data_IF_991419846704
#
_entry.id   IF_991419846704
#
_cell.length_a   1.000
_cell.length_b   1.000
_cell.length_c   1.000
_cell.angle_alpha   90.00
_cell.angle_beta   90.00
_cell.angle_gamma   90.00
#
_symmetry.space_group_name_H-M   'P 1'
#
loop_
_entity.id
_entity.type
_entity.pdbx_description
1 polymer ?
#
# COMPACT_ATOMS: atom_id res chain seq x y z
N UNK A 1 -8.80 11.11 -9.86
CA UNK A 1 -8.32 10.33 -8.68
C UNK A 1 -7.26 9.77 -8.42
N UNK A 2 -6.33 10.20 -7.37
CA UNK A 2 -5.24 9.70 -7.14
C UNK A 2 -5.57 8.55 -5.95
N UNK A 3 -5.10 7.56 -6.11
CA UNK A 3 -5.17 6.29 -4.99
C UNK A 3 -4.48 5.73 -4.90
N UNK A 4 -3.97 5.51 -3.61
CA UNK A 4 -3.13 4.25 -3.18
C UNK A 4 -3.40 3.24 -3.79
N UNK A 5 -2.36 2.24 -4.33
CA UNK A 5 -1.66 1.30 -4.82
C UNK A 5 -2.45 0.04 -4.19
N UNK A 6 -2.74 -0.02 -2.98
CA UNK A 6 -4.14 -0.80 -2.19
C UNK A 6 -5.40 -0.99 -2.71
N UNK A 7 -5.49 -0.28 -3.13
CA UNK A 7 -7.26 0.05 -3.77
C UNK A 7 -7.43 -0.07 -5.04
N UNK A 8 -6.12 -0.79 -5.40
CA UNK A 8 -6.25 -1.36 -7.42
C UNK A 8 -7.56 -2.10 -7.61
N UNK A 9 -7.56 -3.17 -6.66
CA UNK A 9 -8.23 -4.35 -6.61
C UNK A 9 -9.53 -3.98 -6.45
N UNK A 10 -10.51 -2.93 -6.01
CA UNK A 10 -11.09 -2.55 -5.95
C UNK A 10 -12.09 -1.40 -6.85
N UNK A 11 -11.00 -1.07 -7.39
CA UNK A 11 -10.98 0.43 -8.93
C UNK A 11 -12.65 -0.07 -9.16
N UNK A 12 -12.81 -1.24 -10.04
CA UNK A 12 -13.96 -1.62 -10.93
C UNK A 12 -15.29 -1.26 -10.35
N UNK A 13 -15.18 -2.14 -9.27
CA UNK A 13 -16.38 -2.10 -8.05
C UNK A 13 -16.40 -0.70 -7.88
N UNK A 14 -15.62 0.40 -7.25
CA UNK A 14 -16.17 1.53 -7.15
C UNK A 14 -16.06 2.57 -8.62
N UNK A 15 -15.42 2.45 -9.23
CA UNK A 15 -16.28 2.74 -10.68
C UNK A 15 -17.59 2.34 -10.95
N UNK A 16 -17.98 1.67 -11.22
CA UNK A 16 -19.46 1.20 -10.97
C UNK A 16 -20.13 1.65 -10.27
N UNK A 17 -19.68 1.76 -9.27
CA UNK A 17 -20.69 2.46 -8.04
C UNK A 17 -20.87 4.21 -8.05
N UNK A 18 -19.84 4.32 -8.71
CA UNK A 18 -20.03 5.87 -8.67
C UNK A 18 -20.85 6.33 -9.67
N UNK A 19 -20.58 5.47 -11.22
CA UNK A 19 -21.20 5.62 -12.43
C UNK A 19 -23.14 5.31 -12.30
N UNK A 20 -23.55 4.40 -11.42
CA UNK A 20 -24.68 3.96 -10.84
C UNK A 20 -25.36 5.11 -9.83
N UNK A 21 -24.41 6.10 -9.44
CA UNK A 21 -24.87 7.05 -8.62
C UNK A 21 -24.94 8.32 -9.36
N UNK A 22 -25.21 8.56 -10.76
CA UNK A 22 -25.22 9.61 -11.62
C UNK A 22 -23.72 10.60 -11.61
N UNK A 23 -22.87 10.23 -10.62
CA UNK A 23 -22.05 11.26 -10.25
C UNK A 23 -20.98 11.81 -11.44
N UNK A 24 -21.67 11.05 -12.78
CA UNK A 24 -20.36 10.77 -13.68
C UNK A 24 -19.34 9.56 -13.78
N UNK A 25 -17.56 10.07 -14.25
CA UNK A 25 -16.86 9.39 -14.26
C UNK A 25 -15.60 9.46 -13.51
N UNK A 26 -15.00 8.36 -13.08
CA UNK A 26 -13.77 8.28 -12.21
C UNK A 26 -13.03 7.77 -13.36
N UNK A 27 -11.67 8.10 -13.52
CA UNK A 27 -10.36 7.85 -13.60
C UNK A 27 -9.19 7.82 -12.73
N UNK A 28 -8.78 6.32 -12.24
CA UNK A 28 -7.91 5.99 -11.10
C UNK A 28 -6.40 6.59 -11.63
N UNK A 29 -5.68 7.35 -11.41
CA UNK A 29 -3.83 6.83 -11.26
C UNK A 29 -3.37 6.59 -9.92
N UNK A 30 -2.83 5.32 -9.85
CA UNK A 30 -2.26 4.42 -8.95
C UNK A 30 -1.14 4.38 -8.61
N UNK A 31 -0.08 4.77 -7.70
CA UNK A 31 1.43 5.15 -7.04
C UNK A 31 1.27 4.39 -5.71
N UNK A 32 2.29 4.63 -4.78
CA UNK A 32 2.31 5.00 -3.63
C UNK A 32 1.86 5.89 -3.43
N UNK A 33 1.43 5.81 -1.64
CA UNK A 33 0.88 7.63 -1.13
C UNK A 33 1.58 8.25 -1.35
N UNK A 34 3.03 8.29 -0.86
CA UNK A 34 3.87 9.52 -1.10
C UNK A 34 4.50 9.95 -2.43
N UNK A 35 4.34 8.95 -3.50
CA UNK A 35 4.74 9.69 -4.76
C UNK A 35 3.11 10.29 -5.63
N UNK A 36 2.45 9.75 -5.28
CA UNK A 36 1.33 10.63 -5.81
C UNK A 36 1.11 12.20 -4.82
N UNK A 37 1.21 12.17 -3.61
CA UNK A 37 1.89 13.02 -2.83
C UNK A 37 2.30 14.18 -3.20
N UNK A 38 3.70 13.42 -3.52
CA UNK A 38 4.54 14.06 -4.43
C UNK A 38 3.98 15.15 -5.99
N UNK A 39 3.65 14.04 -6.43
CA UNK A 39 2.94 14.88 -7.72
C UNK A 39 1.82 15.50 -7.58
N UNK A 40 0.77 15.69 -6.38
CA UNK A 40 -0.07 16.94 -6.27
C UNK A 40 0.93 18.18 -5.72
N UNK A 41 1.89 18.06 -4.82
CA UNK A 41 2.87 19.67 -4.68
C UNK A 41 3.44 19.74 -5.77
N UNK A 42 3.99 18.90 -7.02
CA UNK A 42 4.00 19.63 -8.32
C UNK A 42 3.13 19.78 -9.48
N UNK A 43 1.97 19.85 -8.77
CA UNK A 43 0.67 20.65 -9.41
C UNK A 43 0.26 19.23 -10.34
N UNK A 44 -0.24 17.76 -10.41
CA UNK A 44 -0.61 17.36 -10.97
C UNK A 44 -2.56 17.68 -10.26
N UNK A 45 -3.13 17.71 -11.93
CA UNK A 45 -4.53 17.59 -11.70
C UNK A 45 -5.14 16.46 -10.96
N UNK A 46 -5.39 16.32 -9.45
CA UNK A 46 -6.27 15.50 -9.52
C UNK A 46 -7.47 16.25 -8.19
N UNK A 47 -8.69 15.59 -8.72
CA UNK A 47 -9.79 16.39 -8.18
C UNK A 47 -10.19 15.61 -6.24
N UNK A 48 -9.62 14.20 -6.34
CA UNK A 48 -9.53 13.73 -5.16
C UNK A 48 -7.94 12.64 -4.69
N UNK A 49 -7.35 12.83 -3.45
CA UNK A 49 -6.55 11.98 -3.21
C UNK A 49 -6.90 11.25 -2.26
N UNK A 50 -6.89 9.63 -2.22
CA UNK A 50 -7.07 8.83 -1.48
C UNK A 50 -5.90 8.05 -0.96
N UNK A 51 -5.02 8.35 0.05
CA UNK A 51 -3.92 7.70 0.59
C UNK A 51 -3.92 6.43 1.74
N UNK A 52 -3.06 5.59 1.47
CA UNK A 52 -3.16 4.43 2.45
C UNK A 52 -2.83 4.72 4.13
N UNK A 53 -2.60 6.27 4.01
CA UNK A 53 -2.59 6.98 5.28
C UNK A 53 -2.78 8.09 5.89
N UNK A 54 -3.67 8.44 7.01
CA UNK A 54 -3.80 9.46 7.21
C UNK A 54 -2.97 10.91 7.20
N UNK A 55 -1.76 10.85 7.67
CA UNK A 55 -0.68 11.66 7.60
C UNK A 55 -0.16 12.58 6.41
N UNK A 56 -0.31 11.42 5.32
CA UNK A 56 -0.33 12.05 3.93
C UNK A 56 -1.25 13.05 3.70
N UNK A 57 -2.52 12.95 3.87
CA UNK A 57 -3.63 13.66 3.22
C UNK A 57 -3.61 14.77 4.80
N UNK A 58 -3.21 14.49 5.78
CA UNK A 58 -2.91 15.89 6.52
C UNK A 58 -1.92 16.87 6.35
N UNK A 59 -0.38 16.23 5.50
CA UNK A 59 0.31 17.05 5.30
C UNK A 59 0.21 17.87 4.04
N UNK A 60 -0.44 17.55 3.03
CA UNK A 60 -1.25 18.38 1.90
C UNK A 60 -2.37 19.11 2.53
N UNK A 61 -3.24 18.79 3.66
CA UNK A 61 -4.16 20.25 4.04
C UNK A 61 -3.56 21.09 4.94
N UNK A 62 -2.58 20.66 5.76
CA UNK A 62 -1.89 21.86 6.66
C UNK A 62 -0.67 22.69 5.69
N UNK A 63 -0.19 21.91 4.42
CA UNK A 63 0.02 23.19 3.59
C UNK A 63 -0.91 23.60 2.55
N UNK A 64 -2.37 23.38 2.18
CA UNK A 64 -3.22 24.36 1.90
C UNK A 64 -3.53 23.68 0.47
N UNK A 65 -3.15 22.58 -0.49
CA UNK A 65 -3.35 21.76 -1.25
C UNK A 65 -4.49 21.27 -1.49
N UNK A 66 -5.66 21.25 -0.42
CA UNK A 66 -6.73 20.23 0.05
C UNK A 66 -7.95 21.48 0.45
N UNK A 67 -8.99 21.04 -0.66
CA UNK A 67 -10.31 22.30 0.04
C UNK A 67 -11.32 21.14 0.93
N UNK A 68 -11.48 21.50 1.80
CA UNK A 68 -12.51 21.43 2.53
C UNK A 68 -11.74 20.46 4.20
N UNK A 69 -12.33 19.56 3.91
CA UNK A 69 -12.05 18.54 5.62
C UNK A 69 -11.42 17.20 4.93
N UNK A 70 -10.49 16.51 5.62
CA UNK A 70 -9.17 15.52 5.39
C UNK A 70 -10.03 14.43 6.22
N UNK A 71 -11.05 13.51 5.39
CA UNK A 71 -12.48 12.27 6.05
C UNK A 71 -11.51 10.84 5.89
N UNK A 72 -11.24 10.28 7.65
CA UNK A 72 -10.96 8.55 7.52
C UNK A 72 -12.31 7.82 7.06
N UNK A 73 -12.03 7.19 6.00
CA UNK A 73 -13.26 6.57 5.57
C UNK A 73 -12.89 4.65 5.81
N UNK A 74 -11.77 4.21 6.17
CA UNK A 74 -11.02 3.15 6.21
C UNK A 74 -10.19 2.89 6.92
N UNK A 75 -10.23 1.61 7.72
CA UNK A 75 -8.77 1.14 8.15
C UNK A 75 -8.17 -0.05 7.71
N UNK A 76 -6.73 0.37 7.31
CA UNK A 76 -6.56 -1.02 6.71
C UNK A 76 -5.44 -2.10 7.10
N UNK A 77 -5.52 -2.89 6.89
CA UNK A 77 -4.90 -4.38 7.43
C UNK A 77 -3.66 -4.39 6.86
N UNK A 78 -2.56 -4.96 7.81
CA UNK A 78 -1.42 -5.47 7.10
C UNK A 78 -1.59 -7.38 6.89
N UNK A 79 -1.45 -7.96 6.13
CA UNK A 79 -1.37 -9.33 6.35
C UNK A 79 0.08 -10.54 5.17
N UNK A 80 0.58 -11.01 6.08
CA UNK A 80 1.14 -12.07 4.94
C UNK A 80 0.65 -12.83 3.82
N UNK A 81 0.78 -12.52 3.04
CA UNK A 81 0.57 -13.58 2.05
C UNK A 81 1.52 -14.23 1.04
N UNK A 82 1.27 -15.71 0.85
CA UNK A 82 2.04 -16.57 0.20
C UNK A 82 1.41 -17.06 -1.33
N UNK A 83 1.64 -17.49 -2.35
CA UNK A 83 0.89 -18.29 -3.52
C UNK A 83 0.90 -19.61 -3.25
N UNK A 84 2.23 -20.34 -2.36
CA UNK A 84 2.62 -21.47 -2.32
C UNK A 84 2.23 -22.73 -1.46
N UNK A 85 1.77 -21.49 0.33
CA UNK A 85 1.64 -22.13 1.26
C UNK A 85 0.84 -21.27 2.46
N UNK A 86 0.18 -21.37 3.13
CA UNK A 86 -0.69 -21.12 3.88
C UNK A 86 0.67 -20.48 5.15
N UNK A 87 0.42 -19.28 5.81
CA UNK A 87 1.30 -18.80 7.08
C UNK A 87 0.32 -18.75 8.37
N UNK A 88 0.78 -19.11 9.16
CA UNK A 88 0.17 -19.44 10.72
C UNK A 88 0.98 -17.98 11.50
N UNK A 89 2.18 -17.82 11.43
CA UNK A 89 2.63 -16.64 12.14
C UNK A 89 3.57 -16.10 11.60
N UNK A 90 4.45 -15.21 11.56
CA UNK A 90 5.63 -14.02 10.94
C UNK A 90 6.67 -15.03 11.32
N UNK A 91 6.75 -15.59 12.71
CA UNK A 91 8.50 -15.78 12.78
C UNK A 91 8.22 -17.13 11.71
N UNK A 92 7.45 -17.84 11.22
CA UNK A 92 7.90 -18.84 9.94
C UNK A 92 8.77 -18.19 8.56
N UNK A 93 8.63 -16.56 8.44
CA UNK A 93 9.32 -16.02 7.25
C UNK A 93 11.28 -16.13 8.04
N UNK A 94 11.55 -16.44 9.03
CA UNK A 94 12.70 -17.44 9.28
C UNK A 94 13.21 -18.02 8.26
N UNK A 95 12.24 -19.10 8.23
CA UNK A 95 12.39 -20.36 7.67
C UNK A 95 13.33 -20.45 6.15
N UNK A 96 13.82 -21.44 5.75
CA UNK A 96 14.87 -21.44 4.86
C UNK A 96 13.96 -21.91 3.65
N UNK A 97 12.77 -22.30 3.39
CA UNK A 97 12.28 -22.21 2.23
C UNK A 97 11.32 -21.18 1.84
N UNK A 98 11.57 -19.87 2.89
CA UNK A 98 11.55 -18.61 2.31
C UNK A 98 12.55 -17.52 2.12
N UNK A 99 13.20 -17.30 1.11
CA UNK A 99 14.11 -16.76 0.46
C UNK A 99 14.37 -15.57 0.41
N UNK A 100 12.76 -15.27 0.23
CA UNK A 100 12.47 -13.41 -0.22
C UNK A 100 11.37 -13.26 0.50
N UNK A 101 11.12 -11.75 0.91
CA UNK A 101 9.59 -11.41 1.24
C UNK A 101 9.44 -10.03 1.17
N UNK A 102 8.96 -10.03 -0.20
CA UNK A 102 8.91 -8.93 -0.42
C UNK A 102 7.58 -7.83 0.61
N UNK A 103 8.09 -6.70 0.41
CA UNK A 103 7.75 -5.63 0.99
C UNK A 103 7.36 -3.92 0.37
N UNK A 104 6.35 -3.63 0.27
CA UNK A 104 6.76 -1.87 0.25
C UNK A 104 7.64 -0.88 0.58
N UNK A 105 8.44 -0.20 0.15
CA UNK A 105 9.10 0.85 0.23
C UNK A 105 8.57 1.23 1.51
N UNK A 106 9.51 1.35 2.52
CA UNK A 106 8.81 2.35 3.65
C UNK A 106 8.95 3.85 3.50
N UNK A 107 10.55 4.28 2.89
CA UNK A 107 9.91 5.74 1.98
C UNK A 107 8.91 6.22 1.60
N UNK A 108 8.53 5.84 1.10
CA UNK A 108 7.34 6.10 -0.10
C UNK A 108 5.43 5.71 0.21
N UNK A 109 5.65 4.40 1.01
CA UNK A 109 4.59 3.52 1.11
C UNK A 109 3.74 3.30 2.38
N UNK A 110 3.06 3.34 3.01
CA UNK A 110 2.18 3.42 4.33
C UNK A 110 2.18 1.66 4.33
N UNK A 111 2.51 1.00 3.76
CA UNK A 111 2.10 -0.54 4.12
C UNK A 111 3.64 -1.22 4.29
N UNK A 112 4.70 -0.23 3.48
CA UNK A 112 5.90 -0.46 3.85
C UNK A 112 6.50 -0.31 5.20
N UNK A 113 5.90 1.07 5.84
CA UNK A 113 5.88 1.42 6.90
C UNK A 113 5.20 0.59 8.45
N UNK A 114 4.15 -0.10 7.71
CA UNK A 114 2.97 -0.82 8.94
C UNK A 114 3.86 -2.78 8.63
N UNK A 115 4.52 -2.67 7.74
CA UNK A 115 5.40 -4.21 7.73
C UNK A 115 6.50 -4.00 8.46
N UNK A 116 7.36 -2.94 8.22
CA UNK A 116 8.53 -2.67 9.34
C UNK A 116 8.40 -2.49 10.47
N UNK A 117 7.28 -2.27 11.07
CA UNK A 117 6.61 -1.72 12.08
C UNK A 117 6.19 -3.08 12.65
N UNK A 118 5.43 -3.59 12.19
CA UNK A 118 5.07 -5.52 12.54
C UNK A 118 6.13 -6.11 12.79
N UNK A 119 7.38 -6.43 11.94
CA UNK A 119 8.56 -6.88 11.59
C UNK A 119 9.09 -6.87 12.91
N UNK A 120 9.39 -5.50 13.22
CA UNK A 120 10.21 -4.92 14.47
C UNK A 120 9.36 -5.07 15.74
N UNK A 121 8.39 -4.82 15.75
CA UNK A 121 7.18 -5.50 17.37
C UNK A 121 7.53 -6.72 17.51
N UNK A 122 7.56 -7.54 16.25
CA UNK A 122 7.98 -9.21 16.30
C UNK A 122 9.58 -9.57 16.63
N UNK A 123 10.26 -8.88 16.84
CA UNK A 123 11.82 -8.99 16.67
C UNK A 123 12.38 -9.55 15.16
N UNK A 124 11.88 -9.07 14.65
CA UNK A 124 12.17 -9.99 13.59
C UNK A 124 12.59 -9.13 12.06
N UNK A 125 12.62 -7.97 12.26
CA UNK A 125 13.24 -6.88 10.96
C UNK A 125 14.45 -7.12 10.94
N UNK A 126 15.55 -7.05 11.98
CA UNK A 126 17.13 -7.47 11.74
C UNK A 126 17.33 -9.17 10.91
N UNK A 127 16.54 -9.89 11.63
CA UNK A 127 16.64 -11.34 10.95
C UNK A 127 16.56 -11.32 9.82
N UNK A 128 15.29 -10.62 9.29
CA UNK A 128 14.72 -11.00 7.79
C UNK A 128 15.29 -9.75 6.92
N UNK A 129 16.62 -8.74 7.01
CA UNK A 129 17.08 -7.90 5.97
C UNK A 129 17.75 -8.60 5.11
N UNK A 130 17.89 -9.65 5.38
CA UNK A 130 18.88 -10.51 3.91
C UNK A 130 17.60 -10.81 2.90
N UNK A 131 16.53 -11.20 3.64
CA UNK A 131 15.55 -11.73 2.71
C UNK A 131 14.23 -10.52 2.31
N UNK A 132 14.56 -9.49 2.32
CA UNK A 132 13.42 -8.42 2.29
C UNK A 132 14.00 -8.16 0.71
N UNK A 133 12.78 -8.46 -0.12
CA UNK A 133 13.00 -7.42 -1.22
C UNK A 133 11.39 -6.02 -1.29
N UNK A 134 12.15 -5.16 -1.93
CA UNK A 134 11.36 -3.89 -1.84
C UNK A 134 10.68 -3.77 -3.33
N UNK A 135 9.41 -3.27 -3.41
CA UNK A 135 8.05 -3.09 -4.02
C UNK A 135 8.04 -1.78 -4.15
N UNK A 136 7.98 -0.84 -4.73
CA UNK A 136 7.24 0.65 -4.82
C UNK A 136 5.85 0.93 -4.36
N UNK A 137 5.37 -0.20 -4.31
CA UNK A 137 4.17 0.00 -4.21
C UNK A 137 3.83 -1.44 -2.95
N UNK A 138 2.26 -1.52 -2.24
CA UNK A 138 2.26 -2.70 -2.17
C UNK A 138 1.27 -3.67 -2.68
N UNK A 139 0.80 -2.95 -3.76
CA UNK A 139 0.82 -3.57 -5.41
C UNK A 139 1.46 -4.62 -5.81
N UNK A 140 3.27 -3.62 -6.04
CA UNK A 140 4.28 -4.04 -6.54
C UNK A 140 4.90 -5.44 -5.52
N UNK A 141 4.86 -5.16 -4.18
CA UNK A 141 4.96 -6.18 -3.66
C UNK A 141 4.41 -7.45 -3.32
N UNK A 142 2.75 -7.28 -3.50
CA UNK A 142 1.95 -8.38 -3.92
C UNK A 142 2.56 -9.23 -5.19
N UNK A 143 2.94 -8.34 -6.57
CA UNK A 143 3.14 -8.73 -7.78
C UNK A 143 4.04 -9.70 -7.79
N UNK A 144 4.89 -9.31 -6.62
CA UNK A 144 6.38 -9.98 -6.49
C UNK A 144 6.24 -11.53 -5.93
N UNK A 145 5.08 -11.56 -5.46
CA UNK A 145 4.75 -13.11 -4.58
C UNK A 145 4.35 -13.46 -5.34
N UNK A 146 2.81 -12.92 -6.49
CA UNK A 146 2.08 -13.94 -7.24
C UNK A 146 3.13 -14.14 -8.21
N UNK A 147 4.17 -13.94 -8.74
CA UNK A 147 4.81 -14.07 -9.60
C UNK A 147 6.12 -15.21 -9.49
N UNK A 148 6.24 -15.42 -8.47
CA UNK A 148 7.28 -16.29 -7.39
C UNK A 148 8.89 -15.71 -7.73
N UNK A 149 8.74 -13.94 -7.40
CA UNK A 149 9.97 -13.39 -7.38
C UNK A 149 10.50 -13.12 -6.26
N UNK A 150 9.16 -13.40 -5.60
CA UNK A 150 9.42 -13.27 -3.56
C UNK A 150 8.39 -14.91 -3.50
N UNK A 151 8.76 -15.08 -2.12
CA UNK A 151 8.02 -16.92 -1.71
C UNK A 151 6.85 -15.69 -0.59
N UNK A 152 6.98 -14.72 -0.03
CA UNK A 152 6.06 -14.36 0.62
C UNK A 152 5.77 -12.61 0.46
N UNK A 153 4.56 -12.44 0.43
CA UNK A 153 4.79 -10.63 0.40
C UNK A 153 4.00 -10.33 1.61
N UNK A 154 4.41 -9.28 2.54
CA UNK A 154 3.54 -8.32 3.57
C UNK A 154 2.52 -7.24 2.57
N UNK A 155 1.20 -7.87 2.56
CA UNK A 155 0.38 -6.66 1.73
C UNK A 155 -1.18 -6.52 2.62
N UNK A 156 -2.01 -5.37 1.58
CA UNK A 156 -2.94 -5.21 2.48
C UNK A 156 -3.77 -6.00 2.22
N UNK A 157 -4.59 -6.34 2.76
CA UNK A 157 -5.91 -7.21 3.24
C UNK A 157 -7.00 -6.49 2.77
#
# INVERSE_FOLDING_TARGET
MAAAASLLKVSHPLEAAFRRSGAGEITFSFASSGQLEQQIRRGAPFDVYVPAAHAFSQSLERDGFVEGQVQLFALGRLAAWSRQFELESLEELREDRIRRVAVANPRFAPYGVAAQEALQASGLWQALQPKLVYGESVAHAFQMAETGNAEVALVAL
#
